data_IF_785739651843
#
_entry.id   IF_785739651843
#
_cell.length_a   1.000
_cell.length_b   1.000
_cell.length_c   1.000
_cell.angle_alpha   90.00
_cell.angle_beta   90.00
_cell.angle_gamma   90.00
#
_symmetry.space_group_name_H-M   'P 1'
#
loop_
_entity.id
_entity.type
_entity.pdbx_description
1 polymer ?
#
# COMPACT_ATOMS: atom_id res chain seq x y z
N UNK A 1 -12.79 26.60 -7.76
CA UNK A 1 -12.33 25.66 -6.64
C UNK A 1 -10.82 25.46 -7.02
N UNK A 2 -9.78 24.97 -6.73
CA UNK A 2 -8.84 24.25 -6.77
C UNK A 2 -9.11 22.93 -7.25
N UNK A 3 -9.03 21.92 -7.99
CA UNK A 3 -9.43 20.55 -8.14
C UNK A 3 -8.77 19.81 -6.57
N UNK A 4 -10.02 18.97 -5.78
CA UNK A 4 -9.21 18.11 -4.93
C UNK A 4 -8.37 17.27 -5.25
N UNK A 5 -7.89 17.19 -4.02
CA UNK A 5 -6.80 15.80 -4.07
C UNK A 5 -7.45 14.44 -3.51
N UNK A 6 -7.66 12.98 -4.12
CA UNK A 6 -7.12 12.12 -3.52
C UNK A 6 -5.70 11.57 -3.20
N UNK A 7 -5.84 11.60 -1.55
CA UNK A 7 -4.81 11.22 -0.85
C UNK A 7 -4.57 9.72 -0.89
N UNK A 8 -4.86 8.84 -1.49
CA UNK A 8 -4.59 7.49 -1.61
C UNK A 8 -6.03 6.62 -2.28
N UNK A 9 -5.50 5.82 -2.99
CA UNK A 9 -6.17 5.27 -4.10
C UNK A 9 -5.63 3.91 -4.46
N UNK A 10 -6.01 2.56 -4.93
CA UNK A 10 -5.23 1.38 -5.23
C UNK A 10 -5.24 1.42 -6.81
N UNK A 11 -5.61 2.50 -7.45
CA UNK A 11 -6.06 2.50 -8.92
C UNK A 11 -6.82 1.34 -9.73
N UNK A 12 -7.83 0.64 -8.88
CA UNK A 12 -8.59 -0.24 -8.94
C UNK A 12 -9.66 -0.12 -9.61
N UNK A 13 -9.22 -1.33 -11.07
CA UNK A 13 -10.32 -1.16 -12.14
C UNK A 13 -11.85 -2.12 -11.26
N UNK A 14 -11.89 -2.80 -10.71
CA UNK A 14 -13.04 -3.42 -10.31
C UNK A 14 -13.76 -2.90 -9.02
N UNK A 15 -15.02 -2.45 -8.80
CA UNK A 15 -15.65 -2.63 -7.24
C UNK A 15 -15.65 -3.60 -6.71
N UNK A 16 -15.69 -3.53 -4.93
CA UNK A 16 -15.67 -4.70 -4.39
C UNK A 16 -16.43 -5.30 -4.07
N UNK A 17 -18.50 -4.18 -4.31
CA UNK A 17 -19.49 -4.95 -4.63
C UNK A 17 -19.49 -5.91 -5.99
N UNK A 18 -18.76 -5.84 -6.82
CA UNK A 18 -18.48 -6.55 -8.28
C UNK A 18 -18.09 -7.85 -8.32
N UNK A 19 -17.39 -8.64 -6.91
CA UNK A 19 -17.08 -9.65 -6.43
C UNK A 19 -17.12 -10.02 -4.93
N UNK A 20 -18.70 -9.76 -4.57
CA UNK A 20 -19.18 -9.93 -3.22
C UNK A 20 -18.37 -9.75 -2.01
N UNK A 21 -17.36 -8.56 -2.26
CA UNK A 21 -16.22 -8.25 -0.81
C UNK A 21 -16.62 -6.76 -0.79
N UNK A 22 -17.85 -6.66 -0.46
CA UNK A 22 -18.23 -5.43 0.12
C UNK A 22 -18.86 -5.35 1.48
N UNK A 23 -18.65 -4.81 2.57
CA UNK A 23 -18.89 -4.79 3.68
C UNK A 23 -18.01 -5.74 4.45
N UNK A 24 -16.80 -6.37 4.59
CA UNK A 24 -16.70 -6.65 4.83
C UNK A 24 -14.96 -6.67 5.65
N UNK A 25 -14.61 -6.73 6.93
CA UNK A 25 -13.58 -6.45 7.69
C UNK A 25 -12.46 -6.66 6.72
N UNK A 26 -10.97 -6.15 6.77
CA UNK A 26 -10.22 -5.75 6.23
C UNK A 26 -9.78 -7.35 6.21
N UNK A 27 -9.36 -8.13 7.15
CA UNK A 27 -8.73 -9.55 7.08
C UNK A 27 -9.06 -10.20 6.57
N UNK A 28 -10.31 -10.23 6.41
CA UNK A 28 -11.46 -11.22 5.52
C UNK A 28 -11.57 -10.52 4.42
N UNK A 29 -11.57 -9.25 3.79
CA UNK A 29 -11.54 -8.88 2.79
C UNK A 29 -10.33 -9.02 2.00
N UNK A 30 -9.45 -9.19 2.43
CA UNK A 30 -7.90 -9.43 1.64
C UNK A 30 -8.24 -10.75 0.52
N UNK A 31 -8.84 -11.87 1.43
CA UNK A 31 -8.93 -13.15 0.01
C UNK A 31 -9.54 -12.95 -0.79
N UNK A 32 -10.19 -11.66 -1.04
CA UNK A 32 -11.25 -11.58 -2.30
C UNK A 32 -10.29 -11.01 -3.41
N UNK A 33 -8.80 -10.58 -2.98
CA UNK A 33 -8.11 -9.52 -3.82
C UNK A 33 -7.34 -10.65 -4.87
N UNK A 34 -7.16 -12.02 -4.31
CA UNK A 34 -6.78 -13.45 -4.87
C UNK A 34 -7.90 -13.68 -5.99
N UNK A 35 -8.50 -13.70 -6.17
CA UNK A 35 -10.13 -13.84 -7.24
C UNK A 35 -9.82 -12.78 -8.31
N UNK A 36 -9.64 -11.73 -8.17
CA UNK A 36 -9.43 -10.51 -9.06
C UNK A 36 -8.92 -10.99 -9.86
N UNK A 37 -8.67 -10.98 -11.52
CA UNK A 37 -8.04 -11.07 -12.30
C UNK A 37 -7.39 -9.72 -12.56
N UNK A 38 -6.09 -10.68 -13.50
CA UNK A 38 -5.59 -9.31 -13.93
C UNK A 38 -6.28 -8.69 -15.01
N UNK A 39 -6.03 -7.83 -15.09
CA UNK A 39 -6.45 -6.70 -16.40
C UNK A 39 -5.46 -6.22 -16.99
N UNK A 40 -5.63 -5.46 -18.81
CA UNK A 40 -4.43 -4.93 -18.90
C UNK A 40 -3.88 -3.70 -18.03
N UNK A 41 -2.73 -2.74 -17.76
CA UNK A 41 -2.76 -2.05 -16.59
C UNK A 41 -3.10 -0.61 -17.10
N UNK A 42 -3.07 -0.21 -18.12
CA UNK A 42 -3.28 0.54 -18.92
C UNK A 42 -5.16 0.99 -18.79
N UNK A 43 -5.46 0.36 -18.98
CA UNK A 43 -6.79 0.18 -19.14
C UNK A 43 -7.17 0.25 -17.23
N UNK A 44 -7.00 -0.60 -16.99
CA UNK A 44 -7.23 -0.68 -15.43
C UNK A 44 -7.51 0.78 -14.77
N UNK A 45 -5.66 1.18 -14.95
CA UNK A 45 -5.46 2.47 -14.24
C UNK A 45 -5.96 3.99 -15.20
N UNK A 46 -6.28 4.00 -16.24
CA UNK A 46 -6.82 4.74 -17.18
C UNK A 46 -8.28 4.69 -16.80
N UNK A 47 -9.10 3.60 -16.16
CA UNK A 47 -10.70 4.01 -16.06
C UNK A 47 -10.64 4.10 -14.56
N UNK A 48 -9.89 3.86 -13.65
CA UNK A 48 -9.75 4.18 -12.72
C UNK A 48 -9.63 5.76 -12.46
N UNK A 49 -8.24 6.16 -12.75
CA UNK A 49 -8.16 7.65 -12.84
C UNK A 49 -9.36 8.71 -13.59
N UNK A 50 -9.86 8.40 -14.82
CA UNK A 50 -10.63 8.77 -15.39
C UNK A 50 -11.57 8.96 -14.51
N UNK A 51 -12.33 8.09 -13.48
CA UNK A 51 -13.27 7.48 -12.46
C UNK A 51 -12.87 9.31 -11.37
N UNK A 52 -11.99 9.03 -11.59
CA UNK A 52 -11.70 10.31 -10.22
C UNK A 52 -11.65 11.85 -10.72
N UNK A 53 -11.24 11.72 -11.99
CA UNK A 53 -11.12 13.13 -12.84
C UNK A 53 -12.55 13.80 -12.85
N UNK A 54 -13.50 12.56 -13.11
CA UNK A 54 -14.64 12.98 -13.48
C UNK A 54 -15.88 13.52 -12.50
N UNK A 55 -14.82 13.15 -11.23
CA UNK A 55 -15.99 13.59 -10.12
C UNK A 55 -15.09 14.76 -9.28
N UNK A 56 -14.20 16.14 -10.28
CA UNK A 56 -13.33 16.78 -10.02
C UNK A 56 -12.05 16.77 -8.99
N UNK A 57 -11.98 15.65 -8.99
CA UNK A 57 -10.31 14.71 -7.84
C UNK A 57 -8.97 15.47 -9.70
N UNK A 58 -8.44 16.48 -9.09
CA UNK A 58 -7.30 17.03 -9.75
C UNK A 58 -5.37 16.22 -9.66
N UNK A 59 -5.83 15.56 -8.61
CA UNK A 59 -4.80 14.43 -8.53
C UNK A 59 -5.03 13.10 -7.72
N UNK A 60 -3.71 12.36 -7.69
CA UNK A 60 -4.38 11.00 -7.14
C UNK A 60 -2.79 10.03 -6.39
N UNK A 61 -2.91 9.87 -5.23
CA UNK A 61 -2.30 9.11 -4.39
C UNK A 61 -2.32 7.89 -4.85
N UNK A 62 -1.59 6.87 -5.72
CA UNK A 62 -1.93 5.48 -6.20
C UNK A 62 -0.83 4.63 -5.26
N UNK A 63 -1.14 3.92 -4.27
CA UNK A 63 -0.49 2.81 -3.75
C UNK A 63 -0.60 1.56 -4.07
N UNK A 64 -0.03 1.32 -5.26
CA UNK A 64 -0.01 -0.06 -6.03
C UNK A 64 0.01 -1.08 -5.27
N UNK A 65 -0.72 -1.69 -4.50
CA UNK A 65 -0.70 -3.25 -4.14
C UNK A 65 -0.74 -4.16 -4.98
N UNK A 66 -1.70 -4.20 -5.94
CA UNK A 66 -1.91 -5.07 -6.53
C UNK A 66 -1.57 -5.11 -8.24
N UNK A 67 -0.02 -5.40 -7.92
CA UNK A 67 0.51 -5.58 -10.07
C UNK A 67 -0.75 -6.36 -10.56
N UNK A 68 -1.28 -6.08 -11.87
CA UNK A 68 -1.84 -7.19 -12.68
C UNK A 68 -1.01 -8.48 -13.52
N UNK A 69 -0.10 -8.39 -13.27
CA UNK A 69 1.08 -9.33 -13.67
C UNK A 69 0.63 -10.09 -14.87
N UNK A 70 0.90 -9.09 -15.99
CA UNK A 70 0.35 -9.45 -17.33
C UNK A 70 1.36 -8.89 -17.96
N UNK A 71 2.70 -8.10 -17.49
CA UNK A 71 4.17 -7.85 -18.35
C UNK A 71 4.89 -7.81 -16.79
N UNK A 72 6.04 -7.81 -17.00
CA UNK A 72 6.99 -6.77 -16.04
C UNK A 72 6.33 -6.48 -15.21
N UNK A 73 6.83 -6.03 -13.97
CA UNK A 73 6.62 -4.76 -13.31
C UNK A 73 7.47 -2.94 -13.54
N UNK A 74 8.23 -3.05 -14.32
CA UNK A 74 8.62 -2.03 -15.12
C UNK A 74 7.50 -1.29 -16.29
N UNK A 75 7.36 -2.14 -17.23
CA UNK A 75 6.35 -2.15 -18.11
C UNK A 75 5.22 -2.22 -17.63
N UNK A 76 4.88 -2.63 -16.42
CA UNK A 76 3.54 -2.19 -16.13
C UNK A 76 3.46 -1.08 -15.69
N UNK A 77 4.48 -0.08 -14.88
CA UNK A 77 4.44 0.91 -14.19
C UNK A 77 4.22 1.91 -15.33
N UNK A 78 4.89 1.87 -16.50
CA UNK A 78 5.40 2.65 -17.49
C UNK A 78 3.56 2.93 -18.28
N UNK A 79 3.38 1.42 -18.13
CA UNK A 79 1.43 1.73 -18.49
C UNK A 79 0.58 2.60 -17.49
N UNK A 80 0.95 2.05 -16.38
CA UNK A 80 0.15 3.43 -15.75
C UNK A 80 0.59 4.93 -15.42
N UNK A 81 1.72 5.00 -15.76
CA UNK A 81 2.50 6.29 -16.05
C UNK A 81 1.49 6.98 -17.56
N UNK A 82 1.65 6.17 -18.52
CA UNK A 82 0.63 6.44 -19.54
C UNK A 82 -0.47 6.46 -19.51
N UNK A 83 -1.45 5.56 -18.98
CA UNK A 83 -2.62 6.17 -18.41
C UNK A 83 -3.16 7.42 -17.80
N UNK A 84 -2.10 7.67 -16.70
CA UNK A 84 -2.39 9.04 -15.92
C UNK A 84 -2.10 10.18 -16.60
N UNK A 85 -0.84 10.11 -17.52
CA UNK A 85 -0.60 10.97 -18.31
C UNK A 85 -2.04 11.21 -19.49
N UNK A 86 -2.63 10.28 -19.67
CA UNK A 86 -3.79 10.30 -21.16
C UNK A 86 -4.68 10.91 -21.02
N UNK A 87 -5.06 10.79 -19.56
CA UNK A 87 -6.32 10.60 -18.55
C UNK A 87 -5.85 12.44 -18.07
N UNK A 88 -4.90 12.53 -18.35
CA UNK A 88 -4.16 14.34 -17.60
C UNK A 88 -4.29 14.19 -16.13
N UNK A 89 -4.18 13.26 -15.57
CA UNK A 89 -4.43 13.32 -14.02
C UNK A 89 -3.15 13.45 -13.26
N UNK A 90 -2.19 14.12 -12.46
CA UNK A 90 -0.81 14.25 -11.90
C UNK A 90 -1.26 12.89 -11.21
N UNK A 91 -0.31 12.26 -10.92
CA UNK A 91 -0.27 10.67 -9.58
C UNK A 91 1.33 10.72 -8.86
N UNK A 92 1.02 10.51 -7.47
CA UNK A 92 2.01 9.41 -7.06
C UNK A 92 1.70 8.51 -6.94
N UNK A 93 2.99 7.59 -7.53
CA UNK A 93 2.88 6.07 -7.66
C UNK A 93 4.03 5.46 -6.68
N UNK A 94 2.96 4.93 -5.60
CA UNK A 94 3.53 4.38 -4.36
C UNK A 94 3.76 2.95 -5.15
N UNK A 95 5.22 2.49 -5.11
CA UNK A 95 5.32 0.68 -5.36
C UNK A 95 5.34 0.11 -4.21
N UNK A 96 4.47 -1.18 -4.46
CA UNK A 96 4.21 -2.00 -3.11
C UNK A 96 5.38 -2.90 -2.54
N UNK A 97 5.61 -2.43 -1.72
CA UNK A 97 6.83 -3.35 -0.75
C UNK A 97 6.33 -4.01 0.03
N UNK A 98 7.03 -5.39 0.69
CA UNK A 98 5.98 -6.34 1.80
C UNK A 98 7.06 -7.38 1.69
N UNK A 99 7.72 -7.94 2.43
CA UNK A 99 8.47 -9.01 2.46
C UNK A 99 8.51 -9.89 3.79
N UNK A 100 7.08 -9.83 4.40
CA UNK A 100 6.62 -10.89 5.66
C UNK A 100 4.98 -11.37 5.31
N UNK A 101 4.98 -11.93 6.01
CA UNK A 101 3.69 -12.40 6.86
C UNK A 101 2.36 -12.46 6.09
N UNK A 102 2.44 -13.13 4.93
CA UNK A 102 1.59 -12.85 2.99
C UNK A 102 -0.08 -13.38 3.57
N UNK A 103 0.08 -13.92 4.37
CA UNK A 103 -1.53 -14.89 5.20
C UNK A 103 -2.14 -13.68 5.72
N UNK A 104 -1.56 -13.81 7.09
CA UNK A 104 -1.95 -12.74 8.10
C UNK A 104 -1.16 -12.18 8.86
N UNK A 105 -1.68 -11.38 10.24
CA UNK A 105 -0.26 -11.22 10.82
C UNK A 105 0.32 -11.89 12.51
N UNK A 106 1.06 -13.08 11.31
CA UNK A 106 1.40 -14.12 11.83
C UNK A 106 2.42 -14.81 10.61
N UNK A 107 3.38 -15.30 11.08
CA UNK A 107 4.43 -16.52 10.72
C UNK A 107 3.54 -17.53 9.38
N UNK A 108 3.58 -17.49 8.25
CA UNK A 108 3.20 -18.13 7.33
C UNK A 108 2.84 -20.21 7.87
N UNK A 109 3.91 -20.09 8.32
CA UNK A 109 3.56 -21.83 8.42
C UNK A 109 2.42 -22.02 9.82
N UNK A 110 2.49 -21.37 10.51
CA UNK A 110 1.79 -20.92 12.04
C UNK A 110 0.33 -20.82 11.49
N UNK A 111 0.27 -19.88 10.57
CA UNK A 111 -1.27 -19.68 10.35
C UNK A 111 -1.81 -21.22 9.15
N UNK A 112 -1.17 -21.36 8.25
CA UNK A 112 -1.28 -22.85 7.24
C UNK A 112 -1.87 -23.90 8.32
N UNK A 113 -1.05 -24.05 9.26
CA UNK A 113 -1.45 -25.09 10.36
C UNK A 113 -2.89 -25.10 10.79
N UNK A 114 -3.25 -23.82 11.11
CA UNK A 114 -4.20 -23.86 11.87
C UNK A 114 -5.92 -23.55 10.42
N UNK A 115 -5.15 -23.83 9.49
CA UNK A 115 -6.01 -24.36 8.43
C UNK A 115 -6.85 -25.01 8.25
N UNK A 116 -8.24 -25.51 8.23
CA UNK A 116 -9.03 -26.43 7.29
C UNK A 116 -7.72 -27.68 6.45
N UNK A 117 -7.78 -29.00 6.99
CA UNK A 117 -7.23 -29.44 6.14
C UNK A 117 -7.53 -29.65 4.44
N UNK A 118 -8.59 -28.89 4.27
CA UNK A 118 -9.87 -29.63 3.05
C UNK A 118 -8.83 -28.27 2.14
N UNK A 119 -8.21 -27.06 2.61
CA UNK A 119 -7.81 -25.65 1.97
C UNK A 119 -6.69 -25.11 2.21
N UNK A 120 -5.65 -25.93 3.13
CA UNK A 120 -4.30 -25.76 3.44
C UNK A 120 -3.40 -25.91 2.11
N UNK A 121 -3.48 -26.73 1.39
CA UNK A 121 -2.57 -27.17 0.10
C UNK A 121 -3.11 -25.97 -0.85
N UNK A 122 -3.96 -25.28 -1.36
CA UNK A 122 -5.00 -24.53 -2.09
C UNK A 122 -4.34 -22.94 -1.92
N UNK A 123 -4.28 -22.35 -0.27
CA UNK A 123 -3.51 -21.72 -0.02
C UNK A 123 -1.91 -21.55 0.06
N UNK A 124 -1.32 -22.91 0.99
CA UNK A 124 0.08 -22.84 0.67
C UNK A 124 0.58 -22.58 -1.24
N UNK A 125 -0.17 -23.31 -2.15
CA UNK A 125 0.54 -22.79 -3.52
C UNK A 125 0.29 -21.57 -4.05
N UNK A 126 -0.54 -21.03 -3.30
CA UNK A 126 -0.86 -19.62 -3.58
C UNK A 126 0.28 -18.69 -3.12
N UNK A 127 0.50 -19.01 -1.61
CA UNK A 127 2.27 -18.25 -0.98
C UNK A 127 3.56 -19.22 -1.73
N UNK A 128 3.73 -19.40 -2.80
CA UNK A 128 4.41 -20.29 -3.27
C UNK A 128 5.70 -19.44 -3.47
N UNK A 129 6.91 -19.39 -2.94
CA UNK A 129 8.33 -18.71 -2.90
C UNK A 129 8.37 -17.62 -1.81
N UNK A 130 9.74 -17.77 -1.36
CA UNK A 130 9.81 -16.66 -0.73
C UNK A 130 9.75 -15.40 -1.10
N UNK A 131 9.02 -14.08 -0.28
CA UNK A 131 9.11 -12.85 -0.66
C UNK A 131 10.83 -12.52 -1.57
N UNK A 132 10.62 -11.68 -2.48
CA UNK A 132 11.88 -11.58 -2.77
C UNK A 132 12.34 -10.35 -1.77
N UNK A 133 13.86 -10.13 -1.52
CA UNK A 133 14.40 -9.89 -0.49
C UNK A 133 14.23 -8.37 -0.54
N UNK A 134 14.09 -7.55 0.66
CA UNK A 134 14.17 -6.06 0.72
C UNK A 134 14.96 -4.87 -0.47
N UNK A 135 16.12 -5.49 -0.46
CA UNK A 135 17.11 -4.76 -1.29
C UNK A 135 16.73 -4.99 -2.94
N UNK A 136 16.39 -6.33 -3.46
CA UNK A 136 15.67 -6.58 -4.66
C UNK A 136 14.22 -5.92 -5.18
N UNK A 137 13.64 -5.48 -3.95
CA UNK A 137 12.17 -4.79 -4.24
C UNK A 137 12.81 -2.98 -3.71
N UNK A 138 13.61 -2.80 -3.29
CA UNK A 138 13.96 -1.33 -3.39
C UNK A 138 15.22 -1.37 -4.48
N UNK A 139 15.44 -1.78 -5.00
CA UNK A 139 16.31 -1.84 -6.29
C UNK A 139 14.80 -1.63 -7.72
N UNK A 140 13.82 -2.60 -7.77
CA UNK A 140 12.60 -2.48 -8.56
C UNK A 140 12.19 -1.16 -8.15
N UNK A 141 12.11 -1.08 -7.17
CA UNK A 141 11.43 0.68 -7.01
C UNK A 141 12.39 1.93 -7.59
N UNK A 142 13.45 1.75 -7.61
CA UNK A 142 14.31 2.67 -8.05
C UNK A 142 14.26 2.70 -9.33
N UNK A 143 14.50 1.39 -10.31
CA UNK A 143 14.28 0.80 -11.45
C UNK A 143 13.17 1.70 -12.03
N UNK A 144 11.70 1.66 -11.64
CA UNK A 144 10.58 2.35 -11.78
C UNK A 144 10.60 3.49 -11.55
N UNK A 145 11.00 3.75 -10.82
CA UNK A 145 11.05 5.18 -10.50
C UNK A 145 11.87 5.92 -12.27
N UNK A 146 12.98 5.26 -12.21
CA UNK A 146 14.14 5.67 -13.42
C UNK A 146 12.37 5.50 -14.67
N UNK A 147 12.31 4.30 -14.85
CA UNK A 147 11.66 4.12 -16.23
C UNK A 147 10.46 5.23 -16.18
N UNK A 148 10.13 5.36 -15.32
CA UNK A 148 8.62 6.47 -15.22
C UNK A 148 8.86 7.69 -15.10
N UNK A 149 10.31 8.06 -14.94
CA UNK A 149 10.61 9.94 -14.82
C UNK A 149 9.93 10.36 -15.85
N UNK A 150 9.25 11.64 -15.03
CA UNK A 150 8.33 12.62 -16.11
C UNK A 150 7.58 13.60 -15.34
N UNK A 151 7.43 14.60 -16.39
CA UNK A 151 6.01 15.28 -15.74
C UNK A 151 4.38 14.99 -15.03
N UNK A 152 4.15 14.77 -13.66
CA UNK A 152 2.94 14.49 -13.25
C UNK A 152 3.06 13.01 -12.65
N UNK A 153 4.36 12.29 -12.82
CA UNK A 153 3.79 11.01 -12.36
C UNK A 153 5.51 10.52 -11.46
N UNK A 154 5.19 10.58 -10.15
CA UNK A 154 5.97 11.18 -8.87
C UNK A 154 6.00 9.61 -8.18
N UNK A 155 7.12 8.66 -8.51
CA UNK A 155 7.40 7.45 -7.91
C UNK A 155 7.89 7.76 -6.84
N UNK A 156 7.35 6.97 -5.58
CA UNK A 156 7.29 6.70 -4.60
C UNK A 156 7.65 5.35 -3.71
N UNK A 157 8.60 5.01 -2.52
CA UNK A 157 8.27 3.61 -1.71
C UNK A 157 7.06 3.94 -1.39
N UNK A 158 6.38 2.54 -1.73
CA UNK A 158 5.23 1.99 -1.12
C UNK A 158 5.07 0.81 0.27
N UNK A 159 6.03 0.88 0.95
CA UNK A 159 5.63 -0.31 2.56
C UNK A 159 3.87 -0.46 2.59
N UNK A 160 3.87 -1.32 2.43
CA UNK A 160 2.69 -2.22 2.48
C UNK A 160 1.88 -1.57 3.57
N UNK A 161 2.38 -1.97 5.09
CA UNK A 161 1.79 -1.56 6.55
C UNK A 161 3.25 -2.47 7.30
N UNK A 162 3.13 -2.32 8.36
CA UNK A 162 3.87 -2.53 9.25
C UNK A 162 4.27 -3.77 9.14
N UNK A 163 2.70 -4.34 9.42
CA UNK A 163 2.37 -5.78 9.46
C UNK A 163 3.23 -6.96 8.79
N UNK A 164 3.02 -6.03 7.32
CA UNK A 164 3.58 -6.63 6.00
C UNK A 164 5.12 -6.53 5.70
N UNK A 165 6.03 -5.30 6.49
CA UNK A 165 7.34 -5.18 6.03
C UNK A 165 7.77 -5.53 7.27
N UNK A 166 9.21 -5.71 6.83
CA UNK A 166 10.49 -6.30 7.78
C UNK A 166 11.08 -4.89 8.97
N UNK A 167 11.57 -5.16 9.54
CA UNK A 167 12.08 -3.55 10.54
C UNK A 167 13.36 -3.39 9.55
N UNK A 168 14.31 -4.30 8.98
CA UNK A 168 15.37 -4.39 7.21
C UNK A 168 14.62 -3.92 6.38
N UNK A 169 13.27 -3.81 6.23
CA UNK A 169 12.77 -3.63 4.84
C UNK A 169 12.29 -1.75 5.17
N UNK A 170 12.34 -1.79 6.61
CA UNK A 170 11.31 0.07 6.82
C UNK A 170 12.59 0.72 6.98
N UNK A 171 13.57 0.17 7.43
CA UNK A 171 15.11 1.17 7.62
C UNK A 171 15.33 1.33 6.46
N UNK A 172 15.67 0.46 5.40
CA UNK A 172 15.98 0.62 3.73
C UNK A 172 15.39 1.89 3.48
N UNK A 173 14.29 1.59 3.27
CA UNK A 173 13.37 2.94 3.04
C UNK A 173 13.71 3.75 4.15
N UNK A 174 13.64 4.33 4.86
CA UNK A 174 13.94 5.39 5.57
C UNK A 174 15.42 5.70 5.17
N UNK A 175 16.13 5.14 5.14
CA UNK A 175 17.55 5.48 4.55
C UNK A 175 17.32 5.99 3.49
N UNK A 176 16.89 5.30 2.59
CA UNK A 176 16.84 5.84 0.43
C UNK A 176 16.00 6.98 0.38
N UNK A 177 15.13 6.66 1.22
CA UNK A 177 13.85 8.26 1.21
C UNK A 177 14.83 9.39 1.86
N UNK A 178 15.42 8.96 3.10
CA UNK A 178 16.41 10.11 3.31
C UNK A 178 17.31 11.04 2.53
N UNK A 179 18.10 9.75 1.74
CA UNK A 179 19.14 10.19 0.93
C UNK A 179 18.68 11.14 -0.46
N UNK A 180 17.58 9.87 -0.54
CA UNK A 180 16.86 10.26 -1.94
C UNK A 180 15.88 11.57 -2.35
N UNK A 181 15.14 12.18 -1.22
CA UNK A 181 14.14 12.68 -0.76
C UNK A 181 12.98 12.11 -1.49
N UNK A 182 12.82 11.19 -1.95
CA UNK A 182 11.93 10.43 -2.48
C UNK A 182 10.56 10.11 -1.22
N UNK A 183 9.42 10.19 -1.82
CA UNK A 183 8.17 10.65 -0.28
C UNK A 183 7.98 8.45 -0.19
N UNK A 184 7.65 8.34 0.92
CA UNK A 184 6.75 7.26 1.31
C UNK A 184 5.23 7.06 1.45
N UNK A 185 4.67 6.62 1.31
CA UNK A 185 3.13 6.48 0.92
C UNK A 185 3.09 4.47 2.04
N UNK A 186 2.75 4.69 3.04
CA UNK A 186 1.93 3.72 3.80
C UNK A 186 0.78 3.30 4.52
N UNK A 187 -0.06 2.20 4.15
CA UNK A 187 -1.18 1.74 5.45
C UNK A 187 -0.68 1.99 7.18
N UNK A 188 -0.86 2.68 7.83
CA UNK A 188 -1.11 2.46 9.26
C UNK A 188 -2.15 1.91 10.34
N UNK A 189 -2.19 1.57 10.96
CA UNK A 189 -3.33 1.25 12.15
C UNK A 189 -4.94 1.58 11.86
N UNK A 190 -5.04 0.63 10.59
CA UNK A 190 -6.42 0.62 9.64
C UNK A 190 -7.33 0.05 10.85
N UNK A 191 -7.17 -1.06 11.11
CA UNK A 191 -7.76 -2.01 11.89
C UNK A 191 -7.80 -2.13 13.13
N UNK A 192 -8.45 -2.54 13.99
CA UNK A 192 -8.38 -3.23 15.19
C UNK A 192 -7.29 -4.40 15.29
N UNK A 193 -7.17 -4.96 14.55
CA UNK A 193 -6.05 -6.37 14.77
C UNK A 193 -4.78 -5.55 14.64
N UNK A 194 -4.80 -4.96 13.30
CA UNK A 194 -3.52 -4.26 13.36
C UNK A 194 -2.52 -3.61 14.45
N UNK A 195 -3.80 -2.52 15.08
CA UNK A 195 -3.58 -2.55 16.65
C UNK A 195 -2.93 -3.09 17.94
N UNK A 196 -3.46 -4.19 17.66
CA UNK A 196 -3.26 -5.65 18.60
C UNK A 196 -1.86 -6.16 18.35
N UNK A 197 -2.04 -6.52 17.37
CA UNK A 197 -0.47 -6.59 16.66
C UNK A 197 0.53 -5.97 16.69
N UNK A 198 0.39 -4.56 16.47
CA UNK A 198 1.07 -3.40 16.96
C UNK A 198 1.85 -3.20 18.39
N UNK A 199 0.93 -3.30 19.30
CA UNK A 199 1.29 -3.58 20.47
C UNK A 199 1.83 -4.55 21.14
N UNK A 200 1.68 -5.55 20.61
CA UNK A 200 2.64 -7.04 20.63
C UNK A 200 3.81 -7.47 19.88
N UNK A 201 4.00 -6.27 19.12
CA UNK A 201 5.17 -6.35 18.09
C UNK A 201 6.34 -5.55 18.60
N UNK A 202 5.71 -4.53 18.94
CA UNK A 202 6.43 -3.14 18.81
C UNK A 202 6.15 -2.89 20.76
N UNK A 203 6.61 -3.00 22.04
CA UNK A 203 5.81 -2.56 23.19
C UNK A 203 6.27 -1.34 23.53
N UNK A 204 6.66 -0.55 22.63
CA UNK A 204 7.87 0.80 23.33
C UNK A 204 6.67 1.61 21.84
N UNK A 205 5.75 1.27 21.19
CA UNK A 205 4.92 1.83 20.34
C UNK A 205 5.32 2.05 18.69
N UNK A 206 4.56 1.53 18.13
CA UNK A 206 5.22 1.54 17.03
C UNK A 206 5.86 2.87 15.87
N UNK A 207 4.66 4.17 16.30
CA UNK A 207 5.23 5.15 15.98
C UNK A 207 5.95 5.96 16.52
N UNK A 208 6.52 5.31 17.53
CA UNK A 208 7.67 5.62 18.02
C UNK A 208 8.92 4.91 17.76
N UNK A 209 8.99 3.45 17.22
CA UNK A 209 9.46 2.82 16.80
C UNK A 209 10.00 3.43 14.86
N UNK A 210 8.93 3.85 14.37
CA UNK A 210 9.18 4.32 12.86
C UNK A 210 10.01 5.86 12.95
N UNK A 211 9.89 6.43 13.85
CA UNK A 211 10.78 7.64 14.74
C UNK A 211 12.12 7.48 14.50
N UNK A 212 11.84 6.52 15.06
CA UNK A 212 13.85 5.94 15.91
C UNK A 212 14.44 5.33 14.74
N UNK A 213 13.81 4.47 13.52
CA UNK A 213 13.98 4.21 12.11
C UNK A 213 14.57 5.54 11.47
N UNK A 214 14.10 6.73 11.31
CA UNK A 214 13.95 7.72 10.92
C UNK A 214 12.97 7.77 9.86
N UNK A 215 11.95 6.95 9.79
CA UNK A 215 10.57 7.08 8.62
C UNK A 215 10.07 8.17 8.62
N UNK A 216 9.38 8.26 10.37
CA UNK A 216 8.41 9.66 10.75
C UNK A 216 9.15 10.83 9.82
N UNK A 217 8.38 11.11 8.90
CA UNK A 217 9.38 12.95 8.56
C UNK A 217 8.14 13.17 7.55
N UNK A 218 8.52 14.45 7.12
CA UNK A 218 7.74 15.16 5.94
C UNK A 218 7.29 14.67 4.93
N UNK A 219 8.14 13.53 4.31
CA UNK A 219 8.11 12.63 2.98
C UNK A 219 7.51 11.63 3.31
N UNK A 220 6.35 11.33 4.44
CA UNK A 220 5.86 10.11 4.93
C UNK A 220 4.45 10.04 5.24
N UNK A 221 3.65 9.89 3.83
CA UNK A 221 2.22 10.07 3.98
C UNK A 221 1.38 8.55 4.81
N UNK A 222 0.36 8.65 5.27
CA UNK A 222 0.06 7.39 6.23
C UNK A 222 -1.37 7.21 5.79
N UNK A 223 -2.28 6.14 5.48
CA UNK A 223 -3.39 5.93 4.95
C UNK A 223 -4.25 5.37 6.32
N UNK A 224 -4.96 6.00 6.71
CA UNK A 224 -5.83 5.46 7.89
C UNK A 224 -5.73 5.90 9.11
N UNK A 225 -4.72 5.55 9.39
CA UNK A 225 -4.74 5.94 11.50
C UNK A 225 -5.82 6.07 11.85
N UNK A 226 -6.82 5.03 11.77
CA UNK A 226 -7.80 4.91 12.41
C UNK A 226 -7.68 4.54 13.84
N UNK A 227 -6.88 3.93 14.32
CA UNK A 227 -6.61 3.15 15.45
C UNK A 227 -5.22 4.02 16.36
N UNK A 228 -4.73 5.14 15.71
CA UNK A 228 -3.93 6.05 16.48
C UNK A 228 -4.38 6.73 17.62
N UNK A 229 -3.37 6.40 18.62
CA UNK A 229 -3.32 7.14 20.36
C UNK A 229 -3.63 8.80 19.98
N UNK A 230 -3.67 9.41 20.95
CA UNK A 230 -3.78 10.57 21.00
C UNK A 230 -1.98 11.19 20.86
N UNK A 231 -1.17 10.27 21.63
CA UNK A 231 0.34 10.63 21.48
C UNK A 231 1.09 10.62 20.55
N UNK A 232 0.13 9.19 19.57
CA UNK A 232 1.10 9.14 18.09
C UNK A 232 0.47 9.61 17.46
N UNK A 233 -0.72 10.55 17.57
CA UNK A 233 -1.17 11.82 16.25
C UNK A 233 0.01 12.69 16.70
N UNK A 234 0.02 12.80 17.53
CA UNK A 234 1.22 14.07 18.66
C UNK A 234 2.44 13.67 17.75
N UNK A 235 2.92 12.81 17.83
CA UNK A 235 4.26 12.73 17.14
C UNK A 235 3.59 12.50 15.76
N UNK A 236 3.17 11.81 15.48
CA UNK A 236 3.03 12.00 13.45
C UNK A 236 2.89 13.53 13.51
N UNK A 237 2.37 14.20 13.73
CA UNK A 237 1.95 15.85 13.45
C UNK A 237 3.44 16.76 13.51
N UNK A 238 4.17 16.39 15.00
CA UNK A 238 5.33 16.76 14.90
C UNK A 238 6.54 16.79 14.11
N UNK A 239 6.57 15.48 13.23
CA UNK A 239 7.56 14.89 12.52
C UNK A 239 7.05 15.38 11.35
N UNK A 240 5.57 16.29 10.80
CA UNK A 240 5.43 16.42 9.46
C UNK A 240 4.77 15.78 8.73
N UNK A 241 4.52 14.26 9.31
CA UNK A 241 3.99 13.73 8.38
C UNK A 241 2.90 13.61 7.93
N UNK A 242 1.98 13.50 6.95
CA UNK A 242 1.26 13.12 6.41
C UNK A 242 -0.02 12.45 6.79
N UNK A 243 -1.33 12.20 7.31
CA UNK A 243 -1.89 11.43 7.03
C UNK A 243 -3.64 11.34 6.39
N UNK A 244 -3.58 10.80 5.42
CA UNK A 244 -4.56 10.65 4.47
C UNK A 244 -5.53 9.13 4.95
N UNK A 245 -6.58 10.38 5.50
CA UNK A 245 -8.05 9.62 6.29
C UNK A 245 -8.90 8.94 4.90
N UNK A 246 -9.46 8.19 5.04
CA UNK A 246 -10.09 7.24 4.01
C UNK A 246 -11.44 6.63 4.82
N UNK A 247 -12.24 7.32 4.98
CA UNK A 247 -13.63 7.34 5.62
C UNK A 247 -14.77 6.22 5.12
N UNK A 248 -14.53 5.99 3.58
CA UNK A 248 -15.88 5.54 3.03
C UNK A 248 -15.06 4.19 2.67
N UNK A 249 -13.67 3.90 2.94
CA UNK A 249 -12.77 2.58 3.36
C UNK A 249 -13.17 2.22 4.54
N UNK A 250 -12.59 3.00 5.31
CA UNK A 250 -12.98 2.62 7.11
C UNK A 250 -14.13 2.07 7.30
N UNK A 251 -15.29 2.79 6.73
CA UNK A 251 -16.85 2.05 7.56
C UNK A 251 -17.07 0.65 6.08
N UNK A 252 -16.35 1.14 5.35
CA UNK A 252 -16.82 -0.38 4.16
C UNK A 252 -15.91 -1.68 4.64
N UNK A 253 -14.95 -1.18 5.58
CA UNK A 253 -13.77 -2.32 5.97
C UNK A 253 -14.08 -2.40 7.41
N UNK A 254 -15.35 -1.95 8.02
CA UNK A 254 -15.56 -2.03 9.54
C UNK A 254 -13.97 -1.74 10.08
N UNK A 255 -13.25 -0.87 9.73
CA UNK A 255 -11.97 -0.21 10.62
C UNK A 255 -12.44 -0.07 12.25
#
# INVERSE_FOLDING_TARGET
>A
MPGLANAHDHARTFRNTAFGAFDRPLEGWLFYLGVVPGVDPYLGAATALARSAQRGVGRVMVHYTRAQGLTDPVTEAMAVARAAHDVGTPVGFAVALRDRQPIAYAESLQVLAQLPVAIRASVASRLAGPPASPATQMALADEIATACAGDGFNVQYGPTGVQWCSDELLGLVAAASAHNSRQVHMHLLETRYQREWADYSYPGGIVAHLKAIGLLSPRLTLAHCTYARADELEMIAEAGAVIAVNTSSNLGLRS
#
